data_IF_727751258428
#
_entry.id   IF_727751258428
#
_cell.length_a   1.000
_cell.length_b   1.000
_cell.length_c   1.000
_cell.angle_alpha   90.00
_cell.angle_beta   90.00
_cell.angle_gamma   90.00
#
_symmetry.space_group_name_H-M   'P 1'
#
loop_
_entity.id
_entity.type
_entity.pdbx_description
1 polymer ?
#
# COMPACT_ATOMS: atom_id res chain seq x y z
N UNK A 1 21.46 -14.45 52.61
CA UNK A 1 21.67 -13.35 51.40
C UNK A 1 21.16 -13.67 50.41
N UNK A 2 19.93 -12.60 50.16
CA UNK A 2 19.44 -12.67 48.57
C UNK A 2 19.87 -12.08 47.79
N UNK A 3 20.38 -12.75 46.33
CA UNK A 3 20.78 -11.55 45.44
C UNK A 3 19.69 -10.92 45.01
N UNK A 4 19.74 -9.84 44.26
CA UNK A 4 18.26 -9.01 43.90
C UNK A 4 18.31 -9.29 42.37
N UNK A 5 16.99 -9.38 41.73
CA UNK A 5 17.24 -9.93 40.55
C UNK A 5 17.60 -8.90 39.61
N UNK A 6 18.50 -9.47 38.86
CA UNK A 6 19.45 -8.77 37.21
C UNK A 6 18.34 -8.84 36.71
N UNK A 7 17.50 -7.21 36.73
CA UNK A 7 17.06 -6.72 35.91
C UNK A 7 17.75 -6.14 34.94
N UNK A 8 17.64 -6.95 33.79
CA UNK A 8 18.08 -6.82 32.82
C UNK A 8 17.34 -5.96 31.76
N UNK A 9 17.80 -4.40 32.46
CA UNK A 9 17.81 -2.90 31.42
C UNK A 9 18.69 -3.05 29.99
N UNK A 10 17.60 -3.61 29.54
CA UNK A 10 18.45 -3.65 27.72
C UNK A 10 18.61 -1.78 27.58
N UNK A 11 19.72 -1.67 27.04
CA UNK A 11 19.82 0.12 26.99
C UNK A 11 19.27 0.76 26.06
N UNK A 12 18.35 0.87 26.39
CA UNK A 12 17.31 2.37 25.46
C UNK A 12 18.39 2.79 24.76
N UNK A 13 18.44 2.88 23.10
CA UNK A 13 19.53 3.74 22.50
C UNK A 13 19.03 4.94 22.95
N UNK A 14 19.70 5.49 23.58
CA UNK A 14 20.14 7.04 24.13
C UNK A 14 19.99 7.89 22.67
N UNK A 15 18.77 8.30 21.96
CA UNK A 15 18.98 9.23 21.19
C UNK A 15 19.61 10.41 21.80
N UNK A 16 20.04 11.06 21.22
CA UNK A 16 20.40 12.19 21.29
C UNK A 16 19.27 13.42 21.10
N UNK A 17 18.74 14.17 22.00
CA UNK A 17 17.75 14.88 21.25
C UNK A 17 17.99 16.02 21.38
N UNK A 18 19.32 16.84 22.59
CA UNK A 18 19.82 18.27 22.44
C UNK A 18 20.49 18.48 21.58
N UNK A 19 20.92 17.60 20.33
CA UNK A 19 21.28 18.51 18.78
C UNK A 19 19.82 19.27 17.61
N UNK A 20 19.63 20.27 18.24
CA UNK A 20 18.59 21.09 17.01
C UNK A 20 18.98 20.16 15.68
N UNK A 21 17.43 19.59 14.99
CA UNK A 21 17.44 19.40 13.81
C UNK A 21 16.92 20.37 13.34
N UNK A 22 17.89 20.81 12.40
CA UNK A 22 17.07 22.39 11.55
C UNK A 22 16.07 23.25 12.22
N UNK A 23 15.85 24.69 12.42
CA UNK A 23 14.87 25.19 13.32
C UNK A 23 13.43 24.96 12.31
N UNK A 24 12.51 24.61 12.79
CA UNK A 24 10.89 24.11 12.17
C UNK A 24 10.96 25.17 11.18
N UNK A 25 10.82 25.16 10.19
CA UNK A 25 9.79 26.37 8.93
C UNK A 25 8.68 25.65 8.92
N UNK A 26 8.30 27.41 9.03
CA UNK A 26 6.68 26.89 8.79
C UNK A 26 6.49 27.12 7.32
N UNK A 27 7.68 27.56 6.56
CA UNK A 27 7.08 26.76 5.22
C UNK A 27 7.22 25.63 4.96
N UNK A 28 8.25 24.60 5.42
CA UNK A 28 7.52 23.61 5.10
C UNK A 28 6.98 22.87 5.96
N UNK A 29 6.15 23.08 7.00
CA UNK A 29 4.98 22.47 7.73
C UNK A 29 3.65 22.97 6.80
N UNK A 30 3.60 24.20 6.30
CA UNK A 30 2.73 24.68 5.34
C UNK A 30 2.89 23.60 4.08
N UNK A 31 4.04 23.19 3.24
CA UNK A 31 4.32 23.18 2.10
C UNK A 31 3.23 21.21 2.67
N UNK A 32 4.08 20.67 3.61
CA UNK A 32 3.45 19.07 3.78
C UNK A 32 2.41 18.98 4.27
N UNK A 33 1.70 20.15 5.24
CA UNK A 33 0.04 20.10 5.58
C UNK A 33 -0.53 20.12 3.96
N UNK A 34 -0.32 21.23 3.17
CA UNK A 34 -1.20 21.25 1.66
C UNK A 34 -1.01 19.88 0.89
N UNK A 35 0.23 19.50 1.02
CA UNK A 35 0.20 17.86 0.53
C UNK A 35 -0.93 16.85 1.10
N UNK A 36 -0.53 16.82 1.90
CA UNK A 36 -1.36 15.65 3.13
C UNK A 36 -2.88 15.90 2.65
N UNK A 37 -3.16 17.64 2.71
CA UNK A 37 -4.64 17.68 2.02
C UNK A 37 -5.05 17.40 0.83
N UNK A 38 -3.40 17.51 -0.39
CA UNK A 38 -3.90 16.98 -2.33
C UNK A 38 -4.24 15.89 -2.03
N UNK A 39 -3.48 14.72 -0.81
CA UNK A 39 -3.32 13.17 -0.81
C UNK A 39 -4.98 12.86 -0.71
N UNK A 40 -5.66 13.67 0.36
CA UNK A 40 -7.35 13.35 0.66
C UNK A 40 -7.87 13.54 -0.45
N UNK A 41 -7.88 14.68 -1.13
CA UNK A 41 -8.85 15.52 -1.90
C UNK A 41 -9.02 14.15 -3.18
N UNK A 42 -7.16 14.13 -3.35
CA UNK A 42 -6.76 13.00 -4.61
C UNK A 42 -7.43 11.86 -5.09
N UNK A 43 -7.62 11.34 -3.60
CA UNK A 43 -8.12 10.01 -3.50
C UNK A 43 -9.82 10.05 -3.09
N UNK A 44 -10.85 11.41 -2.70
CA UNK A 44 -11.74 11.28 -2.84
C UNK A 44 -12.57 11.09 -3.93
N UNK A 45 -12.50 11.04 -5.16
CA UNK A 45 -13.19 10.64 -6.46
C UNK A 45 -12.72 9.37 -6.33
N UNK A 46 -11.88 8.69 -6.16
CA UNK A 46 -11.59 7.25 -6.47
C UNK A 46 -12.27 6.25 -5.57
N UNK A 47 -12.71 6.78 -4.44
CA UNK A 47 -13.46 6.54 -3.46
C UNK A 47 -14.76 6.78 -3.76
N UNK A 48 -15.45 7.71 -3.57
CA UNK A 48 -16.61 7.78 -4.47
C UNK A 48 -17.10 7.45 -5.49
N UNK A 49 -16.74 7.24 -6.34
CA UNK A 49 -16.57 5.93 -7.64
C UNK A 49 -16.98 4.70 -7.45
N UNK A 50 -15.87 3.85 -6.47
CA UNK A 50 -16.15 2.86 -6.45
C UNK A 50 -17.31 2.58 -5.11
N UNK A 51 -17.66 2.94 -3.99
CA UNK A 51 -18.68 3.25 -3.17
C UNK A 51 -19.91 3.37 -3.98
N UNK A 52 -20.33 4.58 -4.91
CA UNK A 52 -21.32 4.65 -5.47
C UNK A 52 -21.51 3.95 -6.43
N UNK A 53 -20.90 3.65 -7.48
CA UNK A 53 -21.24 2.19 -8.14
C UNK A 53 -21.15 1.04 -7.54
N UNK A 54 -21.20 0.85 -6.39
CA UNK A 54 -20.99 -0.84 -5.57
C UNK A 54 -20.50 -2.35 -6.17
N UNK A 55 -19.06 -1.14 -7.29
CA UNK A 55 -18.40 -2.40 -8.06
C UNK A 55 -16.93 -1.58 -8.20
N UNK A 56 -16.16 -2.92 -8.27
CA UNK A 56 -14.81 -2.87 -8.48
C UNK A 56 -14.39 -2.97 -10.11
N UNK A 57 -15.70 -3.02 -10.92
CA UNK A 57 -14.86 -2.66 -12.20
C UNK A 57 -13.92 -2.07 -12.30
N UNK A 58 -13.23 -2.67 -13.73
CA UNK A 58 -11.73 -1.59 -14.36
C UNK A 58 -11.03 -2.00 -13.76
N UNK A 59 -10.83 -2.10 -12.11
CA UNK A 59 -9.71 -2.16 -11.13
C UNK A 59 -8.82 -3.64 -11.77
N UNK A 60 -7.68 -3.13 -11.43
CA UNK A 60 -6.81 -4.90 -12.03
C UNK A 60 -6.42 -4.79 -10.82
N UNK A 61 -6.31 -6.47 -10.61
CA UNK A 61 -5.66 -7.37 -9.32
C UNK A 61 -4.51 -7.09 -9.14
N UNK A 62 -3.84 -7.24 -10.55
CA UNK A 62 -1.97 -6.66 -9.43
C UNK A 62 -2.05 -5.15 -9.75
N UNK A 63 -2.70 -4.14 -10.13
CA UNK A 63 -2.44 -3.11 -9.55
C UNK A 63 -2.69 -2.74 -8.56
N UNK A 64 -3.59 -3.47 -7.45
CA UNK A 64 -4.57 -3.51 -6.53
C UNK A 64 -3.22 -4.15 -5.66
N UNK A 65 -2.95 -5.35 -5.54
CA UNK A 65 -1.46 -6.02 -5.03
C UNK A 65 -0.52 -5.50 -5.08
N UNK A 66 0.23 -4.92 -6.18
CA UNK A 66 1.47 -4.14 -6.21
C UNK A 66 1.70 -2.98 -5.54
N UNK A 67 0.68 -2.46 -5.46
CA UNK A 67 0.35 -1.24 -5.01
C UNK A 67 0.38 -0.92 -3.05
N UNK A 68 -0.35 -2.45 -2.72
CA UNK A 68 -0.36 -2.83 -1.48
C UNK A 68 1.12 -2.96 -1.08
N UNK A 69 1.37 -4.21 -1.54
CA UNK A 69 3.01 -4.31 -1.26
C UNK A 69 4.00 -3.34 -1.34
N UNK A 70 4.23 -2.86 -2.66
CA UNK A 70 5.08 -1.46 -2.40
C UNK A 70 4.87 -0.34 -1.68
N UNK A 71 3.36 0.24 -1.00
CA UNK A 71 2.91 1.00 -0.28
C UNK A 71 3.02 0.57 1.59
N UNK A 72 3.05 -0.71 1.49
CA UNK A 72 3.53 -1.30 2.33
C UNK A 72 4.95 -1.47 2.79
N UNK A 73 5.75 -1.41 2.08
CA UNK A 73 7.34 -1.43 2.07
C UNK A 73 7.80 0.19 2.41
N UNK A 74 6.64 1.05 1.37
CA UNK A 74 7.40 2.32 1.36
C UNK A 74 7.31 2.54 2.69
N UNK A 75 5.79 2.04 3.81
CA UNK A 75 5.48 3.01 4.73
C UNK A 75 6.23 2.63 5.87
N UNK A 76 7.06 1.05 5.99
CA UNK A 76 7.20 0.40 6.75
C UNK A 76 8.93 0.86 6.84
N UNK A 77 9.40 1.23 5.38
CA UNK A 77 10.73 1.69 5.52
C UNK A 77 10.68 2.94 5.62
N UNK A 78 9.84 4.42 5.86
CA UNK A 78 9.42 5.73 6.47
C UNK A 78 9.84 5.30 8.12
N UNK A 79 8.71 4.30 8.68
CA UNK A 79 8.55 4.36 9.71
C UNK A 79 10.10 4.19 10.60
N UNK A 80 11.20 2.70 10.22
CA UNK A 80 11.92 2.51 10.47
C UNK A 80 12.92 3.27 10.54
N UNK A 81 13.09 4.38 9.78
CA UNK A 81 14.26 5.03 9.08
C UNK A 81 14.26 5.53 9.97
N UNK A 82 15.96 5.43 10.95
CA UNK A 82 16.38 6.27 11.51
C UNK A 82 16.30 7.86 12.45
N UNK A 83 15.80 8.32 11.06
CA UNK A 83 15.48 9.67 11.42
C UNK A 83 13.72 9.87 11.61
N UNK A 84 13.33 8.92 11.74
CA UNK A 84 11.52 8.98 12.03
C UNK A 84 11.54 8.21 13.28
N UNK A 85 12.30 6.84 13.12
CA UNK A 85 12.64 6.61 14.95
C UNK A 85 13.01 7.62 15.83
N UNK A 86 13.98 8.62 15.72
CA UNK A 86 14.88 9.36 16.23
C UNK A 86 13.48 10.34 16.92
N UNK A 87 13.14 11.03 15.71
CA UNK A 87 12.25 11.95 15.93
C UNK A 87 10.46 11.75 16.66
N UNK A 88 10.58 10.70 16.32
CA UNK A 88 9.18 10.17 17.37
C UNK A 88 9.79 10.00 19.06
N UNK A 89 11.72 9.19 19.32
CA UNK A 89 11.79 8.83 20.30
C UNK A 89 12.14 10.55 21.15
N UNK A 90 12.45 11.75 20.67
CA UNK A 90 12.44 12.92 21.32
C UNK A 90 11.57 13.66 21.52
N UNK A 91 10.25 13.05 20.49
CA UNK A 91 8.77 14.00 20.81
C UNK A 91 8.35 14.14 22.06
N UNK A 92 8.84 13.54 23.35
CA UNK A 92 8.41 13.96 24.43
C UNK A 92 9.27 15.05 24.91
N UNK A 93 10.38 15.86 24.54
CA UNK A 93 11.46 16.69 24.92
C UNK A 93 11.29 18.05 23.94
N UNK A 94 10.66 17.39 23.21
CA UNK A 94 10.87 18.61 21.73
C UNK A 94 8.99 19.40 21.94
N UNK A 95 9.29 20.74 22.00
CA UNK A 95 7.81 21.38 21.93
C UNK A 95 6.84 20.87 20.74
N UNK A 96 5.81 20.73 20.87
CA UNK A 96 4.64 20.36 19.94
C UNK A 96 4.81 21.04 18.68
N UNK A 97 4.88 21.88 18.41
CA UNK A 97 5.19 22.19 16.84
C UNK A 97 6.73 21.71 16.11
N UNK A 98 7.61 21.59 17.23
CA UNK A 98 8.77 20.59 16.42
C UNK A 98 8.74 19.53 16.37
N UNK A 99 7.89 18.92 17.20
CA UNK A 99 7.91 17.06 16.94
C UNK A 99 7.10 17.04 16.04
N UNK A 100 5.62 18.02 15.65
CA UNK A 100 4.86 18.46 14.61
C UNK A 100 5.15 18.21 12.71
N UNK A 101 6.19 18.90 12.83
CA UNK A 101 7.12 19.40 11.66
C UNK A 101 7.94 18.29 11.51
N UNK A 102 8.53 17.35 12.59
CA UNK A 102 9.51 16.55 12.28
C UNK A 102 8.94 15.33 11.77
N UNK A 103 7.48 14.85 12.25
CA UNK A 103 6.50 14.01 11.84
C UNK A 103 6.10 13.42 10.76
N UNK A 104 5.52 15.24 10.00
CA UNK A 104 4.64 15.35 8.47
C UNK A 104 5.22 14.63 7.67
N UNK A 105 6.27 14.04 7.20
CA UNK A 105 6.42 13.12 6.08
C UNK A 105 6.08 11.81 6.84
N UNK A 106 5.94 11.63 7.64
CA UNK A 106 5.49 9.81 8.39
C UNK A 106 4.18 9.83 8.19
N UNK A 107 3.30 11.42 8.51
CA UNK A 107 2.11 11.08 8.30
C UNK A 107 1.40 10.98 6.93
N UNK A 108 2.12 12.10 6.02
CA UNK A 108 2.14 12.18 4.77
C UNK A 108 1.91 10.59 4.05
N UNK A 109 3.19 10.14 3.99
CA UNK A 109 3.21 8.92 3.58
C UNK A 109 2.01 7.56 4.63
N UNK A 110 1.74 7.45 5.24
CA UNK A 110 0.51 7.03 6.10
C UNK A 110 -0.38 7.28 5.73
N UNK A 111 -0.87 8.80 5.60
CA UNK A 111 -2.01 9.06 4.61
C UNK A 111 -2.29 8.35 3.38
N UNK A 112 -1.36 8.67 2.30
CA UNK A 112 -1.55 8.01 1.37
C UNK A 112 -1.07 6.38 1.40
N UNK A 113 -0.66 5.74 1.84
CA UNK A 113 -1.09 4.35 2.31
C UNK A 113 -1.94 4.10 2.94
N UNK A 114 -2.54 4.57 3.74
CA UNK A 114 -4.29 4.46 4.65
C UNK A 114 -5.34 4.00 3.42
N UNK A 115 -5.20 5.75 2.69
CA UNK A 115 -5.98 6.00 1.28
C UNK A 115 -5.92 4.52 0.43
N UNK A 116 -4.96 4.19 0.11
CA UNK A 116 -4.91 2.98 -0.89
C UNK A 116 -5.34 1.68 -0.25
N UNK A 117 -4.82 1.50 0.53
CA UNK A 117 -5.60 0.54 1.80
C UNK A 117 -6.95 0.84 1.69
N UNK A 118 -7.55 1.55 1.66
CA UNK A 118 -9.42 2.55 1.68
C UNK A 118 -9.85 1.43 0.10
N UNK A 119 -8.81 1.40 -0.74
CA UNK A 119 -9.53 1.47 -1.81
C UNK A 119 -9.44 -0.31 -2.40
N UNK A 120 -8.33 -0.76 -1.51
CA UNK A 120 -7.96 -2.32 -1.38
C UNK A 120 -9.19 -3.10 -0.70
N UNK A 121 -9.44 -2.61 0.25
CA UNK A 121 -10.86 -2.93 1.44
C UNK A 121 -12.04 -2.93 0.50
N UNK A 122 -12.10 -1.40 -0.58
CA UNK A 122 -13.97 -1.49 -1.53
C UNK A 122 -13.44 -2.52 -2.62
N UNK A 123 -12.07 -2.53 -3.05
CA UNK A 123 -12.18 -3.92 -3.92
C UNK A 123 -12.55 -5.03 -3.77
N UNK A 124 -12.01 -5.42 -2.20
CA UNK A 124 -12.59 -7.11 -2.18
C UNK A 124 -13.97 -6.97 -1.51
N UNK A 125 -14.25 -5.89 -0.94
CA UNK A 125 -16.18 -5.62 -0.51
C UNK A 125 -16.95 -5.90 -1.62
N UNK A 126 -16.45 -4.55 -2.84
CA UNK A 126 -17.53 -4.72 -3.96
C UNK A 126 -17.18 -5.83 -5.12
N UNK A 127 -15.70 -6.53 -4.72
CA UNK A 127 -15.61 -7.77 -6.02
C UNK A 127 -16.84 -8.57 -5.63
N UNK A 128 -17.59 -8.82 -7.31
CA UNK A 128 -18.69 -9.66 -7.22
C UNK A 128 -18.71 -11.22 -6.86
N UNK A 129 -19.09 -11.29 -6.38
CA UNK A 129 -19.14 -12.99 -5.48
C UNK A 129 -19.61 -13.86 -6.40
N UNK A 130 -19.36 -15.13 -6.38
CA UNK A 130 -19.31 -16.00 -6.98
C UNK A 130 -20.80 -16.55 -7.04
N UNK A 131 -21.64 -16.47 -7.78
CA UNK A 131 -23.18 -16.79 -7.66
C UNK A 131 -22.96 -18.83 -7.39
N UNK A 132 -23.02 -18.93 -6.24
CA UNK A 132 -23.77 -20.04 -5.68
C UNK A 132 -25.03 -20.35 -5.46
N UNK A 133 -25.89 -20.47 -6.63
CA UNK A 133 -27.20 -20.83 -6.81
C UNK A 133 -27.48 -21.30 -8.39
N UNK A 134 -26.93 -22.61 -8.41
CA UNK A 134 -27.91 -23.30 -9.68
C UNK A 134 -27.70 -24.86 -9.10
N UNK A 135 -28.08 -24.59 -7.74
CA UNK A 135 -28.13 -25.97 -7.18
C UNK A 135 -30.23 -26.62 -7.01
N UNK A 136 -30.55 -27.15 -7.85
CA UNK A 136 -31.89 -27.91 -8.24
C UNK A 136 -33.04 -27.14 -8.60
N UNK A 137 -33.61 -27.36 -10.17
CA UNK A 137 -34.82 -27.44 -10.24
C UNK A 137 -34.64 -29.17 -11.07
N UNK A 138 -35.67 -29.76 -10.42
CA UNK A 138 -35.46 -31.13 -10.58
C UNK A 138 -36.66 -31.42 -12.11
N UNK A 139 -36.19 -32.83 -12.78
CA UNK A 139 -37.31 -33.15 -13.45
C UNK A 139 -36.52 -34.12 -14.09
N UNK A 140 -37.04 -35.93 -14.20
CA UNK A 140 -36.79 -37.16 -14.83
C UNK A 140 -37.84 -37.24 -15.77
N UNK A 141 -37.40 -37.17 -17.41
CA UNK A 141 -38.10 -38.25 -18.21
C UNK A 141 -37.51 -37.88 -19.43
N UNK A 142 -37.01 -39.22 -20.30
CA UNK A 142 -37.55 -39.40 -21.76
C UNK A 142 -36.49 -39.67 -22.77
N UNK A 143 -36.33 -41.18 -22.79
CA UNK A 143 -35.63 -41.31 -23.94
C UNK A 143 -36.23 -41.48 -25.59
N UNK A 144 -35.21 -40.40 -26.66
CA UNK A 144 -35.41 -41.43 -27.53
C UNK A 144 -33.62 -40.96 -28.33
N UNK A 145 -33.52 -41.43 -29.19
CA UNK A 145 -31.87 -41.38 -29.94
C UNK A 145 -31.82 -40.77 -31.13
N UNK A 146 -30.80 -40.66 -31.68
CA UNK A 146 -30.15 -40.22 -33.45
C UNK A 146 -30.16 -38.77 -33.56
N UNK A 147 -28.79 -38.36 -34.22
CA UNK A 147 -27.86 -38.74 -34.94
C UNK A 147 -26.21 -37.79 -34.84
N UNK A 148 -25.39 -38.10 -35.72
CA UNK A 148 -24.16 -37.34 -35.47
C UNK A 148 -23.61 -36.85 -36.61
N UNK A 149 -22.47 -35.74 -36.43
CA UNK A 149 -21.45 -35.22 -37.05
C UNK A 149 -21.39 -33.63 -37.16
N UNK A 150 -20.40 -32.55 -36.81
CA UNK A 150 -19.82 -31.98 -36.93
C UNK A 150 -18.61 -31.56 -36.66
N UNK A 151 -17.80 -31.93 -37.30
CA UNK A 151 -16.35 -31.69 -36.76
C UNK A 151 -15.66 -30.76 -36.61
N UNK A 152 -15.35 -29.48 -35.54
CA UNK A 152 -14.18 -28.81 -35.75
C UNK A 152 -13.30 -28.06 -34.28
N UNK A 153 -12.49 -28.76 -34.40
CA UNK A 153 -11.74 -28.25 -32.80
C UNK A 153 -11.12 -26.95 -33.49
N UNK A 154 -11.50 -26.08 -32.94
CA UNK A 154 -10.27 -24.86 -32.51
C UNK A 154 -9.90 -25.36 -31.34
N UNK A 155 -8.99 -25.02 -31.34
CA UNK A 155 -7.49 -24.42 -29.92
C UNK A 155 -8.51 -23.49 -29.63
N UNK A 156 -9.13 -23.51 -27.85
CA UNK A 156 -8.55 -22.81 -27.24
C UNK A 156 -8.24 -23.01 -26.15
N UNK A 157 -7.23 -22.86 -25.94
CA UNK A 157 -5.85 -22.56 -24.87
C UNK A 157 -6.89 -22.44 -23.35
N UNK A 158 -7.42 -23.04 -22.71
CA UNK A 158 -7.63 -22.30 -21.25
C UNK A 158 -6.34 -21.31 -20.60
N UNK A 159 -6.36 -20.45 -20.65
CA UNK A 159 -5.79 -19.46 -19.75
C UNK A 159 -6.43 -19.76 -18.73
N UNK A 160 -6.28 -19.91 -17.43
CA UNK A 160 -6.75 -20.06 -16.40
C UNK A 160 -6.93 -18.33 -16.13
N UNK A 161 -8.53 -17.95 -16.68
CA UNK A 161 -9.61 -17.18 -15.89
C UNK A 161 -10.14 -17.75 -14.40
N UNK A 162 -8.97 -17.21 -13.70
CA UNK A 162 -9.62 -16.98 -12.21
C UNK A 162 -10.73 -15.91 -12.25
N UNK A 163 -11.65 -16.99 -11.68
CA UNK A 163 -13.47 -15.32 -11.45
C UNK A 163 -13.09 -14.49 -10.36
N UNK A 164 -13.13 -13.33 -11.01
CA UNK A 164 -12.56 -12.16 -10.50
C UNK A 164 -13.30 -12.13 -8.76
N UNK A 165 -14.12 -12.99 -7.92
CA UNK A 165 -13.68 -13.29 -6.50
C UNK A 165 -12.69 -13.52 -6.15
N UNK A 166 -12.04 -15.14 -7.00
CA UNK A 166 -11.13 -15.72 -6.43
C UNK A 166 -9.55 -14.97 -6.82
N UNK A 167 -9.77 -14.34 -7.51
CA UNK A 167 -8.46 -13.47 -8.13
C UNK A 167 -8.34 -11.73 -6.74
N UNK A 168 -9.70 -11.71 -6.48
CA UNK A 168 -9.86 -10.54 -5.46
C UNK A 168 -9.50 -11.04 -4.34
N UNK A 169 -10.01 -12.08 -3.23
CA UNK A 169 -9.60 -12.89 -2.37
C UNK A 169 -8.35 -13.43 -2.29
N UNK A 170 -7.68 -14.28 -3.17
CA UNK A 170 -6.49 -14.41 -3.68
C UNK A 170 -5.35 -12.76 -3.39
N UNK A 171 -5.44 -11.56 -3.90
CA UNK A 171 -4.88 -10.42 -3.44
C UNK A 171 -5.10 -9.84 -2.32
N UNK A 172 -6.23 -9.78 -1.71
CA UNK A 172 -6.31 -9.63 -0.31
C UNK A 172 -5.56 -10.44 0.59
N UNK A 173 -5.82 -11.35 0.54
CA UNK A 173 -4.51 -12.74 1.47
C UNK A 173 -3.04 -12.53 0.99
N UNK A 174 -2.68 -12.27 -0.40
CA UNK A 174 -1.36 -12.28 -0.25
C UNK A 174 -0.93 -10.41 0.16
N UNK A 175 -1.73 -9.51 0.52
CA UNK A 175 -1.46 -8.32 0.29
C UNK A 175 -1.65 -8.25 1.94
N UNK A 176 -2.58 -8.62 2.57
CA UNK A 176 -2.88 -8.71 4.18
C UNK A 176 -1.90 -9.91 4.65
N UNK A 177 -1.21 -10.85 4.30
CA UNK A 177 -0.37 -11.55 4.33
C UNK A 177 1.37 -10.97 4.19
N UNK A 178 1.63 -10.04 3.44
CA UNK A 178 2.59 -9.56 3.29
C UNK A 178 2.83 -8.40 4.54
N UNK A 179 1.37 -7.96 4.56
CA UNK A 179 1.29 -6.51 6.04
C UNK A 179 1.96 -7.47 7.36
N UNK A 180 1.37 -8.21 7.39
CA UNK A 180 1.81 -9.48 8.38
C UNK A 180 3.17 -9.64 9.02
N UNK A 181 4.02 -9.85 7.79
CA UNK A 181 5.52 -10.41 7.22
C UNK A 181 5.63 -9.50 7.82
N UNK A 182 6.06 -8.41 6.93
CA UNK A 182 6.54 -6.92 7.02
C UNK A 182 6.53 -6.61 8.42
N UNK A 183 5.68 -6.62 9.07
CA UNK A 183 5.20 -5.91 10.50
C UNK A 183 5.91 -6.78 11.48
N UNK A 184 5.62 -8.35 11.19
CA UNK A 184 5.99 -9.01 12.30
C UNK A 184 7.75 -9.00 12.18
N UNK A 185 8.56 -9.51 10.93
CA UNK A 185 9.73 -9.15 10.88
C UNK A 185 10.35 -7.76 11.16
N UNK A 186 9.74 -7.04 10.77
CA UNK A 186 10.00 -5.11 11.50
C UNK A 186 10.14 -5.31 13.37
N UNK A 187 8.88 -6.04 13.80
CA UNK A 187 9.24 -5.97 15.31
C UNK A 187 10.22 -7.45 15.79
N UNK A 188 10.12 -8.49 15.34
CA UNK A 188 11.49 -8.98 15.57
C UNK A 188 12.29 -8.33 15.32
N UNK A 189 13.19 -7.92 14.22
CA UNK A 189 14.19 -7.44 14.07
C UNK A 189 14.68 -6.67 14.80
N UNK A 190 13.93 -5.40 14.94
CA UNK A 190 13.52 -4.03 15.95
C UNK A 190 14.08 -4.74 17.57
N UNK A 191 13.13 -5.75 17.94
CA UNK A 191 13.22 -6.63 19.35
C UNK A 191 14.87 -7.36 19.01
N UNK A 192 15.52 -8.03 18.46
CA UNK A 192 16.63 -8.88 18.69
C UNK A 192 17.71 -8.20 18.35
N UNK A 193 17.86 -7.48 17.00
CA UNK A 193 18.88 -6.47 17.11
C UNK A 193 19.04 -5.13 17.43
N UNK A 194 18.16 -4.35 17.69
CA UNK A 194 18.08 -3.19 17.93
C UNK A 194 18.41 -2.38 17.11
N UNK A 195 17.87 -0.96 17.65
CA UNK A 195 17.42 0.03 16.33
C UNK A 195 18.77 0.31 15.14
N UNK A 196 20.32 -0.33 15.63
CA UNK A 196 21.48 0.13 14.54
C UNK A 196 21.50 -0.94 13.48
N UNK A 197 20.78 -2.07 13.91
CA UNK A 197 21.14 -2.92 13.05
C UNK A 197 19.66 -3.40 12.07
N UNK A 198 18.65 -2.78 12.14
CA UNK A 198 17.37 -2.59 11.06
C UNK A 198 18.12 -1.76 9.56
N UNK A 199 18.94 -1.21 9.69
CA UNK A 199 19.24 -0.72 8.40
C UNK A 199 18.88 -1.08 7.01
N UNK A 200 19.71 -2.53 7.08
CA UNK A 200 19.60 -3.70 5.89
C UNK A 200 18.23 -3.60 5.55
N UNK A 201 17.68 -4.28 7.01
CA UNK A 201 15.97 -4.11 6.29
C UNK A 201 15.28 -3.36 5.43
N UNK A 202 15.57 -1.60 6.05
CA UNK A 202 14.95 -0.40 5.77
C UNK A 202 15.48 -0.68 4.38
N UNK A 203 16.51 -0.43 4.33
CA UNK A 203 16.93 -0.72 2.21
C UNK A 203 16.58 -1.46 1.54
N UNK A 204 16.59 -2.54 2.50
CA UNK A 204 15.61 -3.65 1.19
C UNK A 204 14.37 -3.60 1.03
N UNK A 205 13.48 -2.76 2.37
CA UNK A 205 12.43 -2.57 1.72
C UNK A 205 11.79 -1.24 1.02
N UNK A 206 13.19 -0.22 1.09
CA UNK A 206 12.88 0.88 0.47
C UNK A 206 13.03 0.45 -1.32
N UNK A 207 14.25 -0.46 -1.88
CA UNK A 207 14.47 -0.99 -2.80
C UNK A 207 13.41 -1.65 -3.58
N UNK A 208 12.51 -2.67 -2.58
CA UNK A 208 11.04 -3.33 -3.05
C UNK A 208 10.75 -2.63 -3.38
N UNK A 209 10.10 -0.89 -2.52
CA UNK A 209 9.10 -0.47 -3.03
C UNK A 209 8.93 0.16 -4.16
N UNK A 210 10.41 1.00 -4.53
CA UNK A 210 10.23 1.35 -5.90
C UNK A 210 10.49 0.43 -6.84
N UNK A 211 11.01 -0.40 -7.02
CA UNK A 211 11.21 -1.66 -8.01
C UNK A 211 9.70 -2.12 -8.22
N UNK A 212 8.74 -2.43 -7.30
CA UNK A 212 7.17 -2.88 -7.24
C UNK A 212 6.68 -1.44 -7.77
N UNK A 213 6.68 -0.56 -7.51
CA UNK A 213 6.17 1.05 -8.04
C UNK A 213 6.19 1.20 -9.25
N UNK A 214 7.64 1.03 -9.60
CA UNK A 214 8.29 0.83 -11.37
C UNK A 214 7.15 0.02 -12.00
N UNK A 215 6.99 -1.29 -11.74
CA UNK A 215 6.12 -2.36 -12.33
C UNK A 215 4.89 -2.21 -12.26
N UNK A 216 4.21 -1.38 -11.05
CA UNK A 216 2.94 -1.23 -10.99
C UNK A 216 2.49 0.20 -12.29
N UNK A 217 3.72 1.17 -12.59
CA UNK A 217 3.29 2.04 -13.02
C UNK A 217 3.54 2.53 -14.23
N UNK A 218 5.44 1.64 -14.32
CA UNK A 218 5.39 1.92 -15.76
C UNK A 218 4.98 1.43 -16.99
N UNK A 219 4.63 0.35 -16.96
CA UNK A 219 3.70 -0.53 -17.83
C UNK A 219 2.24 0.30 -18.57
N UNK A 220 1.96 0.62 -17.40
CA UNK A 220 0.81 1.50 -17.83
C UNK A 220 0.95 2.49 -18.12
N UNK A 221 1.90 3.19 -17.78
CA UNK A 221 2.21 4.94 -18.67
C UNK A 221 2.55 4.69 -20.05
N UNK A 222 3.44 3.87 -20.47
CA UNK A 222 3.82 2.73 -21.69
C UNK A 222 2.34 2.63 -22.42
N UNK A 223 1.78 1.89 -21.80
CA UNK A 223 0.80 1.43 -22.40
C UNK A 223 -0.46 2.90 -22.97
N UNK A 224 -1.12 3.51 -22.01
CA UNK A 224 -1.18 4.50 -22.22
C UNK A 224 -0.83 5.41 -23.34
N UNK A 225 0.44 5.82 -23.38
CA UNK A 225 1.32 6.77 -23.98
C UNK A 225 1.11 6.25 -25.47
N UNK A 226 0.82 4.72 -25.75
CA UNK A 226 1.05 4.21 -26.90
C UNK A 226 -0.40 3.78 -27.75
N UNK A 227 -1.25 3.54 -26.41
CA UNK A 227 -2.61 3.40 -26.99
C UNK A 227 -3.87 5.10 -26.94
N UNK A 228 -3.33 6.02 -26.49
CA UNK A 228 -3.67 7.09 -26.42
C UNK A 228 -5.35 7.27 -25.37
N UNK A 229 -5.54 6.41 -25.06
CA UNK A 229 -6.72 5.67 -24.18
C UNK A 229 -6.55 5.73 -22.48
N UNK A 230 -7.23 6.57 -21.89
CA UNK A 230 -6.99 6.77 -20.56
C UNK A 230 -7.98 5.25 -19.85
N UNK A 231 -7.03 4.63 -19.24
CA UNK A 231 -8.39 3.66 -18.71
C UNK A 231 -8.74 4.07 -17.62
N UNK A 232 -8.81 3.17 -16.32
CA UNK A 232 -10.13 3.68 -14.99
C UNK A 232 -9.61 4.09 -14.20
N UNK A 233 -8.41 4.50 -14.23
CA UNK A 233 -7.73 5.17 -13.03
C UNK A 233 -8.17 6.70 -13.65
N UNK A 234 -8.34 7.28 -12.17
CA UNK A 234 -8.69 8.62 -11.61
C UNK A 234 -7.31 9.18 -12.22
N UNK A 235 -7.98 10.33 -13.94
CA UNK A 235 -6.89 11.33 -14.14
C UNK A 235 -6.77 12.41 -12.99
N UNK A 236 -7.94 12.63 -12.21
CA UNK A 236 -7.90 14.14 -11.25
C UNK A 236 -6.70 13.67 -10.64
N UNK A 237 -6.60 12.29 -9.72
CA UNK A 237 -5.48 11.70 -8.75
C UNK A 237 -4.29 11.76 -9.25
N UNK A 238 -4.12 11.45 -10.36
CA UNK A 238 -2.62 11.58 -10.69
C UNK A 238 -2.71 13.26 -11.17
N UNK A 239 -3.35 13.91 -11.74
CA UNK A 239 -2.69 15.57 -11.93
C UNK A 239 -2.78 15.84 -10.89
N UNK A 240 -3.00 15.43 -9.43
CA UNK A 240 -3.09 15.84 -7.98
C UNK A 240 -1.60 15.81 -7.78
N UNK A 241 -1.56 14.15 -7.61
CA UNK A 241 -0.68 13.30 -6.76
C UNK A 241 0.89 13.43 -7.47
N UNK A 242 0.83 13.85 -8.97
CA UNK A 242 2.28 13.79 -9.48
C UNK A 242 2.98 14.68 -8.92
N UNK A 243 2.48 16.03 -9.51
CA UNK A 243 3.15 16.82 -9.32
C UNK A 243 3.48 16.77 -7.53
N UNK A 244 2.47 16.72 -6.23
CA UNK A 244 2.82 16.16 -5.26
C UNK A 244 3.68 16.16 -4.37
N UNK A 245 4.06 14.98 -5.51
CA UNK A 245 4.70 13.31 -4.92
C UNK A 245 6.49 14.03 -5.19
N UNK A 246 6.57 14.82 -6.39
CA UNK A 246 7.60 15.41 -7.09
C UNK A 246 8.42 16.61 -5.68
N UNK A 247 7.36 17.65 -5.53
CA UNK A 247 7.47 18.57 -4.07
C UNK A 247 7.82 17.53 -3.05
N UNK A 248 7.27 16.74 -2.63
CA UNK A 248 7.59 15.42 -1.78
C UNK A 248 9.09 15.51 -1.37
N UNK A 249 9.44 14.69 -2.94
CA UNK A 249 10.73 14.46 -3.19
C UNK A 249 11.79 15.45 -2.59
N UNK A 250 11.51 16.41 -3.47
CA UNK A 250 12.46 17.65 -3.03
C UNK A 250 12.29 18.09 -1.66
N UNK A 251 11.26 17.99 -1.23
CA UNK A 251 10.91 17.84 0.07
C UNK A 251 12.24 17.44 1.00
N UNK A 252 12.06 16.38 1.15
CA UNK A 252 13.07 15.26 1.40
C UNK A 252 14.39 15.04 1.55
N UNK A 253 14.50 15.50 -0.20
CA UNK A 253 16.11 16.12 -0.24
C UNK A 253 17.04 17.13 0.37
N UNK A 254 15.52 18.50 0.23
CA UNK A 254 16.39 19.44 1.28
C UNK A 254 16.71 19.66 2.41
N UNK A 255 16.13 18.58 3.57
CA UNK A 255 16.25 18.23 4.38
C UNK A 255 17.27 17.69 4.79
#
# INVERSE_FOLDING_TARGET
MAHPPIILSRPTPSFDCAHPVSPPSVVDFTISLLLVLGILLSYLPQHVKIVSRRSAAGLSPWFVLLGSVSGTCAFANMLLQRASVRAMACCPVRGGFACASSLLGVVQIGVQWGCFFVIMLLYLIFAPKPSSSSSSSSSPRSSRPSTPLSTNPSRSSPAPTTPQPAAALLVGSLAFAHLFLTLLASVILLAYRGAFAIQPWTDLLGLLATSLAAVQYVPQIWTTWTSGQVRSLSIGMMCIQTPGSAVFAASLWYR
#
